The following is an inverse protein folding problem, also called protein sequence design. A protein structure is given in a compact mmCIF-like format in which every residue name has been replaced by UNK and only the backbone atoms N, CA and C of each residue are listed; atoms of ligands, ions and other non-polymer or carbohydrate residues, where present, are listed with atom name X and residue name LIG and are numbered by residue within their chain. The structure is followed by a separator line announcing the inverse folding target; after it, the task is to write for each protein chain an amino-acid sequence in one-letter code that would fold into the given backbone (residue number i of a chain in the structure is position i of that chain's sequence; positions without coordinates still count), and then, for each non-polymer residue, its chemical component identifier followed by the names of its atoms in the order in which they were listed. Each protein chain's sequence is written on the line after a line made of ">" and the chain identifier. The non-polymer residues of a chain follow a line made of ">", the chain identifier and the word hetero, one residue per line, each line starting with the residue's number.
data_IF_674797952584
#
_entry.id   IF_674797952584
#
_cell.length_a   1.000
_cell.length_b   1.000
_cell.length_c   1.000
_cell.angle_alpha   90.00
_cell.angle_beta   90.00
_cell.angle_gamma   90.00
#
_symmetry.space_group_name_H-M   'P 1'
#
loop_
_entity.id
_entity.type
_entity.pdbx_description
1 polymer ?
#
# COMPACT_ATOMS: atom_id res chain seq x y z
N UNK A 1 -24.38 -6.10 -0.59
CA UNK A 1 -24.25 -4.22 -0.76
C UNK A 1 -23.24 -3.84 -2.19
N UNK A 2 -23.53 -3.14 -2.86
CA UNK A 2 -22.46 -2.67 -3.67
C UNK A 2 -22.13 -1.44 -3.40
N UNK A 3 -20.93 -1.72 -2.97
CA UNK A 3 -19.84 -0.03 -2.64
C UNK A 3 -19.79 0.59 -4.08
N UNK A 4 -20.05 1.76 -4.26
CA UNK A 4 -20.59 2.51 -4.65
C UNK A 4 -19.49 2.77 -5.93
N UNK A 5 -19.16 2.71 -7.12
CA UNK A 5 -18.34 2.89 -8.02
C UNK A 5 -17.34 3.62 -8.48
N UNK A 6 -18.14 5.73 -7.76
CA UNK A 6 -17.35 6.46 -7.93
C UNK A 6 -16.58 6.72 -6.57
N UNK A 7 -17.15 6.08 -5.38
CA UNK A 7 -16.42 6.42 -4.47
C UNK A 7 -15.21 5.33 -4.33
N UNK A 8 -15.09 4.29 -5.00
CA UNK A 8 -13.96 3.13 -5.33
C UNK A 8 -13.28 3.91 -6.19
N UNK A 9 -13.46 4.85 -7.13
CA UNK A 9 -12.50 5.30 -8.10
C UNK A 9 -12.10 6.31 -7.75
N UNK A 10 -12.72 7.19 -6.65
CA UNK A 10 -11.74 8.47 -6.11
C UNK A 10 -10.91 8.17 -4.70
N UNK A 11 -10.96 6.76 -4.41
CA UNK A 11 -9.68 6.50 -3.79
C UNK A 11 -8.74 5.76 -3.68
N UNK A 12 -9.15 5.69 -5.09
CA UNK A 12 -7.87 4.81 -6.09
C UNK A 12 -7.07 6.30 -6.47
N UNK A 13 -7.93 7.20 -7.29
CA UNK A 13 -7.54 8.55 -7.24
C UNK A 13 -6.10 9.29 -6.21
N UNK A 14 -6.67 9.05 -4.64
CA UNK A 14 -5.85 9.41 -4.13
C UNK A 14 -4.26 8.39 -3.75
N UNK A 15 -4.73 7.27 -3.77
CA UNK A 15 -4.01 5.74 -3.72
C UNK A 15 -3.55 5.59 -4.59
N UNK A 16 -1.99 5.43 -5.69
CA UNK A 16 -1.59 4.98 -6.32
C UNK A 16 -1.28 3.34 -5.44
N UNK A 17 -1.74 2.27 -5.74
CA UNK A 17 -1.55 0.85 -6.19
C UNK A 17 -0.51 0.24 -6.73
N UNK A 18 0.20 0.08 -6.66
CA UNK A 18 1.23 -0.53 -7.42
C UNK A 18 1.26 -2.23 -7.34
N UNK A 19 0.94 -2.43 -8.92
CA UNK A 19 1.15 -4.42 -8.74
C UNK A 19 2.34 -4.69 -9.58
N UNK A 20 4.04 -5.07 -8.95
CA UNK A 20 4.64 -5.87 -9.41
C UNK A 20 4.13 -7.15 -10.11
N UNK A 21 4.42 -6.98 -11.45
CA UNK A 21 4.21 -8.16 -12.58
C UNK A 21 4.82 -9.79 -12.43
N UNK A 22 3.94 -10.60 -12.07
CA UNK A 22 4.92 -12.07 -11.77
C UNK A 22 5.69 -12.69 -13.34
N UNK A 23 5.79 -11.83 -14.05
CA UNK A 23 6.56 -12.41 -14.98
C UNK A 23 8.17 -12.93 -14.78
N UNK A 24 8.10 -14.12 -14.19
CA UNK A 24 8.83 -15.22 -13.66
C UNK A 24 8.72 -15.78 -12.60
N UNK A 25 8.34 -17.09 -12.66
CA UNK A 25 8.18 -18.13 -11.36
C UNK A 25 9.57 -17.83 -10.30
N UNK A 26 8.90 -17.29 -9.14
CA UNK A 26 9.67 -17.29 -7.93
C UNK A 26 9.95 -15.74 -7.30
N UNK A 27 9.22 -14.70 -8.21
CA UNK A 27 9.59 -13.66 -7.27
C UNK A 27 8.23 -13.13 -6.14
N UNK A 28 8.49 -12.53 -4.77
CA UNK A 28 7.74 -12.27 -3.79
C UNK A 28 6.88 -11.33 -4.49
N UNK A 29 5.61 -11.24 -4.10
CA UNK A 29 4.82 -10.65 -4.66
C UNK A 29 4.59 -9.15 -3.41
N UNK A 30 4.69 -7.81 -4.23
CA UNK A 30 4.66 -6.99 -3.12
C UNK A 30 3.88 -5.93 -3.54
N UNK A 31 3.04 -5.67 -2.35
CA UNK A 31 1.77 -4.42 -2.48
C UNK A 31 2.97 -3.33 -1.84
N UNK A 32 2.34 -1.98 -2.71
CA UNK A 32 2.99 -0.82 -2.43
C UNK A 32 1.73 0.23 -2.83
N UNK A 33 1.46 0.56 -1.39
CA UNK A 33 0.47 1.56 -1.48
C UNK A 33 1.44 3.02 -1.12
N UNK A 34 0.31 4.26 -2.15
CA UNK A 34 1.01 5.62 -1.55
C UNK A 34 -0.54 6.42 -1.86
N UNK A 35 -0.42 7.12 -0.48
CA UNK A 35 -1.33 7.67 -0.03
C UNK A 35 -1.01 9.17 -0.15
N UNK A 36 -2.14 10.03 -0.13
CA UNK A 36 -1.98 11.31 0.30
C UNK A 36 -2.52 11.06 2.11
N UNK A 37 -1.62 11.63 2.58
CA UNK A 37 -0.70 11.75 4.20
C UNK A 37 -2.05 12.83 4.45
N UNK A 38 -2.18 13.97 3.85
CA UNK A 38 -3.09 15.30 3.88
C UNK A 38 -4.46 15.05 4.92
N UNK A 39 -4.24 15.16 6.00
CA UNK A 39 -6.04 15.39 6.42
C UNK A 39 -6.28 13.59 7.10
N UNK A 40 -5.44 12.80 7.23
CA UNK A 40 -5.31 11.13 6.72
C UNK A 40 -6.32 10.90 8.31
N UNK A 41 -7.16 9.88 7.73
CA UNK A 41 -8.30 9.49 9.20
C UNK A 41 -7.63 8.43 9.37
N UNK A 42 -6.89 8.19 10.28
CA UNK A 42 -6.04 6.54 10.75
C UNK A 42 -7.01 5.48 10.33
N UNK A 43 -8.78 5.49 10.84
CA UNK A 43 -9.53 4.87 10.58
C UNK A 43 -9.77 3.77 9.85
N UNK A 44 -10.15 5.18 8.64
CA UNK A 44 -10.38 4.82 7.59
C UNK A 44 -9.10 4.63 6.44
N UNK A 45 -7.94 4.63 6.62
CA UNK A 45 -6.49 4.63 5.53
C UNK A 45 -6.80 2.61 6.27
N UNK A 46 -6.68 2.11 7.57
CA UNK A 46 -6.91 1.09 7.88
C UNK A 46 -7.83 0.53 7.11
N UNK A 47 -8.53 0.54 7.00
CA UNK A 47 -9.94 -0.68 6.78
C UNK A 47 -9.94 -0.21 5.15
N UNK A 48 -9.03 0.86 4.39
CA UNK A 48 -8.89 0.96 2.86
C UNK A 48 -7.50 -0.05 3.22
N UNK A 49 -7.03 0.00 3.28
CA UNK A 49 -5.08 -0.90 3.61
C UNK A 49 -5.88 -2.07 3.35
N UNK A 50 -6.84 -2.80 4.65
CA UNK A 50 -7.03 -3.95 4.63
C UNK A 50 -8.03 -4.55 3.62
N UNK A 51 -8.72 -3.94 3.21
CA UNK A 51 -9.75 -4.22 2.33
C UNK A 51 -9.28 -4.55 0.97
N UNK A 52 -8.08 -3.43 0.30
CA UNK A 52 -7.55 -3.35 -0.68
C UNK A 52 -6.64 -4.69 -0.66
N UNK A 53 -5.57 -5.08 0.12
CA UNK A 53 -5.01 -6.61 0.20
C UNK A 53 -5.59 -7.07 -0.07
N UNK A 54 -7.04 -7.35 0.96
CA UNK A 54 -7.55 -8.86 0.94
C UNK A 54 -8.34 -9.11 -0.45
N UNK A 55 -8.60 -7.62 -1.93
CA UNK A 55 -9.31 -7.59 -2.66
C UNK A 55 -8.19 -8.27 -3.61
N UNK A 56 -6.44 -7.80 -3.19
CA UNK A 56 -5.63 -8.13 -4.55
C UNK A 56 -5.07 -9.38 -4.46
N UNK A 57 -5.03 -10.10 -3.11
CA UNK A 57 -4.88 -11.70 -2.81
C UNK A 57 -3.54 -11.66 -1.97
N UNK A 58 -2.67 -12.64 -1.49
CA UNK A 58 -1.87 -12.79 -0.81
C UNK A 58 -0.48 -11.71 -1.30
N UNK A 59 0.01 -11.47 -0.68
CA UNK A 59 1.52 -10.43 -1.03
C UNK A 59 2.24 -10.90 0.48
N UNK A 60 3.60 -11.39 0.26
CA UNK A 60 4.84 -11.17 0.65
C UNK A 60 5.28 -10.27 1.72
N UNK A 61 5.19 -9.18 0.91
CA UNK A 61 5.51 -7.91 1.40
C UNK A 61 4.50 -6.70 1.44
N UNK A 62 4.11 -5.98 2.15
CA UNK A 62 2.83 -4.84 1.86
C UNK A 62 3.63 -3.88 2.86
N UNK A 63 3.85 -2.60 2.30
CA UNK A 63 4.33 -1.25 2.13
C UNK A 63 3.42 -0.12 2.23
N UNK A 64 3.31 0.55 2.88
CA UNK A 64 2.92 2.16 2.77
C UNK A 64 3.71 3.34 2.97
N UNK A 65 3.62 4.59 2.32
CA UNK A 65 3.86 5.84 2.83
C UNK A 65 3.48 6.14 3.89
N UNK A 66 4.85 6.25 4.85
CA UNK A 66 4.23 6.51 6.38
C UNK A 66 3.78 5.87 7.07
N UNK A 67 3.54 5.89 8.51
CA UNK A 67 2.84 5.01 10.03
C UNK A 67 1.88 4.53 9.08
N UNK A 68 1.32 2.99 9.45
CA UNK A 68 0.07 3.06 9.47
C UNK A 68 -0.39 1.66 10.65
N UNK A 69 -1.43 2.17 11.23
CA UNK A 69 -2.24 0.75 11.94
C UNK A 69 -2.94 -0.51 11.09
N UNK A 70 -2.65 -0.83 9.96
CA UNK A 70 -3.29 -1.78 8.96
C UNK A 70 -2.49 -3.15 9.05
N UNK A 71 -3.13 -4.17 9.65
CA UNK A 71 -2.30 -5.15 9.86
C UNK A 71 -1.51 -5.61 8.48
N UNK A 72 -0.65 -5.93 9.05
CA UNK A 72 0.48 -6.77 7.50
C UNK A 72 1.62 -5.65 6.71
N UNK A 73 0.94 -3.92 7.10
CA UNK A 73 1.66 -3.28 6.73
C UNK A 73 2.89 -2.80 7.44
N UNK A 74 3.87 -2.38 6.35
CA UNK A 74 5.19 -1.80 7.39
C UNK A 74 5.43 -0.22 6.80
N UNK A 75 6.05 0.70 7.23
CA UNK A 75 6.60 1.77 6.57
C UNK A 75 7.53 1.76 5.73
N UNK A 76 6.75 2.32 4.71
CA UNK A 76 8.16 2.31 3.32
C UNK A 76 9.41 3.49 3.42
N UNK A 77 8.94 4.44 4.80
CA UNK A 77 10.21 5.65 5.09
C UNK A 77 11.75 5.15 5.28
N UNK A 78 11.70 4.38 6.18
CA UNK A 78 13.07 3.99 6.41
C UNK A 78 13.37 3.21 5.02
N UNK A 79 12.73 2.46 4.31
CA UNK A 79 13.67 1.72 2.90
C UNK A 79 14.11 3.44 2.39
N UNK A 80 12.85 3.89 1.44
CA UNK A 80 13.11 5.22 0.77
C UNK A 80 14.25 5.99 1.42
N UNK A 81 14.09 6.45 3.01
CA UNK A 81 15.62 7.09 3.31
C UNK A 81 16.48 6.61 3.04
N UNK A 82 16.84 5.28 3.41
CA UNK A 82 18.49 4.36 3.11
C UNK A 82 18.92 4.44 1.28
N UNK A 83 17.84 4.39 0.71
CA UNK A 83 17.84 4.57 -1.25
C UNK A 83 18.33 5.66 -1.45
N UNK A 84 17.49 6.80 -1.01
CA UNK A 84 17.91 7.89 -1.30
C UNK A 84 19.33 8.80 -0.52
N UNK A 85 19.65 8.28 0.48
CA UNK A 85 20.96 8.37 0.97
C UNK A 85 22.20 7.31 0.85
N UNK A 86 22.20 6.81 0.01
CA UNK A 86 23.03 6.01 -0.63
C UNK A 86 23.54 4.90 0.55
N UNK A 87 22.97 4.64 2.09
CA UNK A 87 23.08 3.77 3.06
C UNK A 87 23.49 2.52 2.22
N UNK A 88 24.71 1.95 2.72
CA UNK A 88 24.92 0.72 2.95
C UNK A 88 25.41 0.03 4.27
N UNK A 89 24.32 -0.98 4.51
CA UNK A 89 23.52 -1.69 5.50
C UNK A 89 23.83 -1.40 7.19
#
# INVERSE_FOLDING_TARGET
>A
MKANSEYISSVWAKHSVFRGNPDREGKKRVLVVWGDMTGLDPIKDREFLEATAKEIGPFEEQWVNGDSAAKGFASLDPLFKRLMTGGET
#
